data_IF_411012901493
#
_entry.id   IF_411012901493
#
_cell.length_a   1.000
_cell.length_b   1.000
_cell.length_c   1.000
_cell.angle_alpha   90.00
_cell.angle_beta   90.00
_cell.angle_gamma   90.00
#
_symmetry.space_group_name_H-M   'P 1'
#
loop_
_entity.id
_entity.type
_entity.pdbx_description
1 polymer ?
#
# COMPACT_ATOMS: atom_id res chain seq x y z
N UNK A 1 15.38 7.52 14.56
CA UNK A 1 14.07 6.90 14.46
C UNK A 1 14.36 5.55 15.37
N UNK A 2 13.46 5.53 16.46
CA UNK A 2 13.35 4.70 17.26
C UNK A 2 12.63 2.95 16.82
N UNK A 3 12.89 2.04 16.47
CA UNK A 3 12.43 0.52 15.74
C UNK A 3 10.90 0.91 15.75
N UNK A 4 9.84 1.34 16.75
CA UNK A 4 8.90 1.56 16.49
C UNK A 4 8.12 2.31 15.75
N UNK A 5 8.58 3.38 15.52
CA UNK A 5 8.29 4.72 14.69
C UNK A 5 8.28 4.23 13.68
N UNK A 6 9.34 3.16 13.17
CA UNK A 6 9.18 2.41 11.94
C UNK A 6 8.34 1.49 11.82
N UNK A 7 8.30 0.66 12.13
CA UNK A 7 7.44 -0.33 12.25
C UNK A 7 5.85 0.22 12.26
N UNK A 8 5.32 1.37 13.09
CA UNK A 8 4.29 1.77 12.82
C UNK A 8 3.97 2.36 11.26
N UNK A 9 5.54 2.98 10.96
CA UNK A 9 5.66 4.15 9.40
C UNK A 9 4.82 3.08 8.74
N UNK A 10 5.59 1.66 8.21
CA UNK A 10 5.52 0.67 7.73
C UNK A 10 4.24 -0.26 7.42
N UNK A 11 3.77 -0.36 8.84
CA UNK A 11 2.20 -0.99 8.50
C UNK A 11 1.05 -0.05 8.20
N UNK A 12 1.15 1.61 8.07
CA UNK A 12 0.46 2.48 7.71
C UNK A 12 0.62 2.14 6.20
N UNK A 13 1.78 2.27 5.82
CA UNK A 13 1.82 2.32 4.63
C UNK A 13 1.26 0.48 3.55
N UNK A 14 1.59 -0.81 4.46
CA UNK A 14 0.98 -1.55 4.05
C UNK A 14 -0.57 -1.48 4.22
N UNK A 15 -1.43 -0.66 5.31
CA UNK A 15 -3.13 -0.83 5.39
C UNK A 15 -3.21 0.24 3.98
N UNK A 16 -2.42 1.28 3.14
CA UNK A 16 -2.76 1.83 1.89
C UNK A 16 -3.55 1.15 0.65
N UNK A 17 -2.39 0.21 1.04
CA UNK A 17 -2.52 -0.59 -0.35
C UNK A 17 -3.26 -2.02 -0.33
N UNK A 18 -4.15 -2.48 1.12
CA UNK A 18 -4.50 -3.35 1.28
C UNK A 18 -5.49 -3.94 0.31
N UNK A 19 -6.12 -2.54 -0.05
CA UNK A 19 -7.27 -2.89 -0.91
C UNK A 19 -7.16 -3.28 -2.34
N UNK A 20 -5.85 -3.28 -2.31
CA UNK A 20 -5.63 -3.60 -3.85
C UNK A 20 -5.07 -5.54 -3.48
N UNK A 21 -4.59 -5.70 -2.41
CA UNK A 21 -4.28 -6.90 -2.08
C UNK A 21 -5.48 -8.57 -2.46
N UNK A 22 -5.01 -9.61 -2.88
CA UNK A 22 -5.55 -10.64 -3.03
C UNK A 22 -5.96 -11.58 -1.68
N UNK A 23 -4.51 -11.51 -1.44
CA UNK A 23 -4.28 -12.02 0.38
C UNK A 23 -3.54 -10.98 1.49
N UNK A 24 -3.61 -11.44 2.68
CA UNK A 24 -2.91 -10.55 3.75
C UNK A 24 -1.15 -10.42 3.78
N UNK A 25 -0.82 -8.74 3.17
CA UNK A 25 -0.03 -8.66 3.15
C UNK A 25 1.26 -9.54 4.25
N UNK A 26 2.32 -9.66 3.65
CA UNK A 26 3.13 -10.13 4.46
C UNK A 26 4.28 -9.26 4.88
N UNK A 27 4.94 -8.78 5.75
CA UNK A 27 5.39 -8.02 6.56
C UNK A 27 6.79 -8.79 7.52
N UNK A 28 7.73 -8.58 6.86
CA UNK A 28 9.26 -9.26 7.66
C UNK A 28 10.46 -8.13 8.16
N UNK A 29 10.36 -8.01 9.44
CA UNK A 29 11.56 -7.06 10.03
C UNK A 29 12.06 -7.75 10.41
N UNK A 30 13.63 -6.61 9.75
CA UNK A 30 14.90 -7.00 10.36
C UNK A 30 15.43 -5.87 11.65
N UNK A 31 15.54 -6.74 12.68
CA UNK A 31 16.23 -5.87 13.82
C UNK A 31 17.76 -5.70 13.71
N UNK A 32 18.76 -6.53 12.65
CA UNK A 32 20.25 -6.03 12.80
C UNK A 32 20.22 -6.42 11.10
N UNK A 33 21.36 -5.18 10.95
CA UNK A 33 22.14 -5.43 9.44
C UNK A 33 22.49 -6.90 8.96
N UNK A 34 22.16 -7.07 8.34
CA UNK A 34 22.26 -8.72 7.80
C UNK A 34 23.68 -8.38 6.70
N UNK A 35 24.67 -9.22 6.67
CA UNK A 35 25.52 -9.24 5.40
C UNK A 35 25.94 -8.78 4.19
N UNK A 36 24.46 -9.19 3.91
CA UNK A 36 23.82 -8.92 2.55
C UNK A 36 23.17 -7.77 1.93
N UNK A 37 22.88 -6.94 3.10
CA UNK A 37 22.24 -5.40 3.34
C UNK A 37 23.57 -4.94 3.30
N UNK A 38 24.75 -4.70 2.59
CA UNK A 38 25.67 -3.95 3.04
C UNK A 38 25.95 -2.75 2.45
N UNK A 39 24.85 -2.22 1.71
CA UNK A 39 24.66 -0.51 1.35
C UNK A 39 23.40 0.02 1.79
N UNK A 40 22.59 -0.41 1.87
CA UNK A 40 21.16 0.01 2.68
C UNK A 40 20.64 -0.39 3.70
N UNK A 41 20.87 0.12 4.79
CA UNK A 41 19.15 -0.39 5.99
C UNK A 41 18.51 -0.54 5.57
N UNK A 42 18.09 -2.29 4.97
CA UNK A 42 16.53 -2.42 5.01
C UNK A 42 16.38 -2.82 6.35
N UNK A 43 15.20 -2.14 6.22
CA UNK A 43 14.17 -2.44 7.55
C UNK A 43 13.68 -3.36 7.87
N UNK A 44 13.00 -3.49 6.97
CA UNK A 44 11.79 -4.85 6.55
C UNK A 44 11.79 -4.77 5.24
N UNK A 45 11.40 -6.04 4.53
CA UNK A 45 10.38 -6.47 3.47
C UNK A 45 9.29 -6.23 3.61
N UNK A 46 7.97 -6.05 2.57
CA UNK A 46 6.83 -6.21 2.29
C UNK A 46 6.77 -6.64 1.13
N UNK A 47 5.89 -8.04 1.20
CA UNK A 47 5.40 -8.44 0.21
C UNK A 47 3.34 -8.95 0.04
N UNK A 48 3.44 -8.35 -1.49
CA UNK A 48 1.90 -8.18 -1.59
C UNK A 48 1.38 -9.27 -2.81
N UNK A 49 0.52 -9.93 -2.63
CA UNK A 49 -0.19 -10.38 -3.61
C UNK A 49 -1.06 -9.04 -4.19
N UNK A 50 -1.10 -8.51 -5.16
CA UNK A 50 -2.32 -7.95 -6.00
C UNK A 50 -2.75 -8.42 -7.05
N UNK A 51 -4.21 -8.13 -6.68
CA UNK A 51 -5.29 -8.23 -7.19
C UNK A 51 -4.88 -8.37 -8.80
N UNK A 52 -5.58 -9.70 -9.30
CA UNK A 52 -5.38 -9.81 -10.70
C UNK A 52 -3.86 -9.92 -11.55
N UNK A 53 -3.05 -9.34 -10.69
CA UNK A 53 -1.66 -9.92 -11.23
C UNK A 53 -1.15 -11.34 -10.79
N UNK A 54 -0.34 -11.74 -11.57
CA UNK A 54 0.20 -13.54 -11.69
C UNK A 54 1.28 -13.23 -10.31
N UNK A 55 2.34 -12.05 -10.51
CA UNK A 55 3.15 -12.20 -9.73
C UNK A 55 3.00 -11.43 -8.18
N UNK A 56 4.04 -12.08 -7.29
CA UNK A 56 4.28 -11.52 -5.74
C UNK A 56 4.57 -10.00 -6.17
N UNK A 57 4.50 -8.87 -5.60
CA UNK A 57 5.19 -7.86 -5.46
C UNK A 57 6.45 -7.70 -3.88
N UNK A 58 7.52 -7.87 -4.19
CA UNK A 58 8.22 -7.35 -2.70
C UNK A 58 8.92 -6.27 -3.01
N UNK A 59 8.62 -5.32 -1.72
CA UNK A 59 9.32 -4.09 -1.28
C UNK A 59 10.24 -4.24 0.26
N UNK A 60 11.43 -3.87 -0.45
CA UNK A 60 12.57 -3.45 0.05
C UNK A 60 12.04 -2.13 0.93
N UNK A 61 12.05 -1.81 1.99
CA UNK A 61 11.86 -0.54 3.07
C UNK A 61 12.92 -0.02 3.78
N UNK A 62 13.11 1.32 3.10
CA UNK A 62 14.61 1.88 3.98
C UNK A 62 13.73 2.98 4.50
N UNK A 63 14.81 3.58 5.36
CA UNK A 63 14.77 4.94 6.62
C UNK A 63 14.01 6.34 5.22
N UNK A 64 14.18 6.01 4.23
CA UNK A 64 13.72 7.05 3.23
C UNK A 64 12.96 6.63 1.75
N UNK A 65 12.37 5.51 2.09
CA UNK A 65 11.44 4.92 1.25
C UNK A 65 11.01 3.49 0.55
N UNK A 66 10.80 3.07 -0.33
CA UNK A 66 10.52 1.88 -0.53
C UNK A 66 11.07 1.53 -2.26
N UNK A 67 12.01 0.41 -2.53
CA UNK A 67 12.00 -0.39 -3.75
C UNK A 67 11.79 -1.54 -4.36
N UNK A 68 11.35 -2.03 -5.23
CA UNK A 68 10.83 -3.27 -5.45
C UNK A 68 12.00 -4.37 -5.63
N UNK A 69 11.87 -5.62 -5.54
CA UNK A 69 13.00 -6.43 -4.73
C UNK A 69 12.36 -7.69 -5.51
N UNK A 70 13.10 -8.73 -5.95
CA UNK A 70 12.37 -10.13 -6.37
C UNK A 70 12.29 -10.79 -5.25
N UNK A 71 11.16 -11.46 -5.24
CA UNK A 71 10.71 -12.42 -3.89
C UNK A 71 11.80 -13.81 -4.43
N UNK A 72 12.54 -13.99 -3.35
CA UNK A 72 13.29 -15.40 -3.62
C UNK A 72 12.53 -16.24 -2.51
N UNK A 73 12.24 -17.56 -3.21
CA UNK A 73 11.85 -18.80 -1.88
C UNK A 73 12.38 -18.35 -0.27
N UNK A 74 14.05 -18.67 -0.53
CA UNK A 74 14.29 -18.43 0.88
C UNK A 74 14.94 -17.90 1.34
N UNK A 75 13.89 -16.57 0.97
CA UNK A 75 13.78 -15.01 2.05
C UNK A 75 15.03 -14.03 1.84
N UNK A 76 15.63 -14.13 0.85
CA UNK A 76 16.94 -13.67 -0.02
C UNK A 76 16.45 -12.70 -0.72
N UNK A 77 16.86 -11.11 -0.48
CA UNK A 77 16.17 -10.39 -1.89
C UNK A 77 17.42 -10.09 -2.39
N UNK A 78 17.86 -10.09 -3.59
CA UNK A 78 18.16 -9.38 -4.40
C UNK A 78 18.10 -7.90 -4.62
N UNK A 79 19.22 -6.79 -3.52
CA UNK A 79 19.26 -5.63 -3.75
C UNK A 79 19.96 -4.79 -4.63
N UNK A 80 19.61 -5.12 -5.77
CA UNK A 80 20.47 -4.47 -7.06
C UNK A 80 19.44 -3.10 -7.37
N UNK A 81 19.80 -1.85 -6.19
CA UNK A 81 19.23 -0.84 -6.38
C UNK A 81 20.06 0.44 -7.22
N UNK A 82 19.45 1.21 -7.56
CA UNK A 82 19.87 2.11 -8.27
C UNK A 82 19.19 3.25 -7.20
N UNK A 83 19.42 4.56 -7.06
CA UNK A 83 18.48 5.43 -6.59
C UNK A 83 17.08 6.00 -6.63
N UNK A 84 17.03 5.66 -8.34
CA UNK A 84 16.50 6.17 -9.11
C UNK A 84 14.86 5.44 -9.08
N UNK A 85 14.78 3.87 -8.63
CA UNK A 85 14.29 3.10 -7.83
C UNK A 85 13.70 3.21 -6.48
N UNK A 86 13.73 4.00 -5.95
CA UNK A 86 13.59 4.33 -4.45
C UNK A 86 12.10 5.21 -4.67
N UNK A 87 10.59 5.12 -3.94
CA UNK A 87 10.18 5.58 -4.30
C UNK A 87 9.63 6.05 -2.88
N UNK A 88 9.29 7.26 -2.12
CA UNK A 88 8.64 7.35 -0.84
C UNK A 88 7.67 7.09 -0.34
N UNK A 89 7.02 5.99 -0.38
CA UNK A 89 6.16 5.58 -0.17
C UNK A 89 5.44 4.16 -1.35
N UNK A 90 4.93 3.00 -0.21
CA UNK A 90 4.45 1.82 -0.66
C UNK A 90 3.60 1.53 -1.91
N UNK A 91 2.52 2.75 -1.85
CA UNK A 91 1.80 3.14 -2.94
C UNK A 91 2.22 3.82 -4.25
N UNK A 92 3.26 4.46 -4.01
CA UNK A 92 3.66 5.00 -5.05
C UNK A 92 4.32 4.37 -6.13
N UNK A 93 5.23 3.49 -5.03
CA UNK A 93 5.67 2.12 -5.73
C UNK A 93 5.09 1.35 -6.71
N UNK A 94 3.89 0.82 -6.19
CA UNK A 94 3.17 0.36 -6.80
C UNK A 94 2.42 0.98 -8.18
N UNK A 95 1.98 2.23 -7.78
CA UNK A 95 1.35 2.68 -8.92
C UNK A 95 2.63 2.42 -10.37
N UNK A 96 4.13 2.85 -9.72
CA UNK A 96 5.23 3.09 -10.77
C UNK A 96 5.42 2.18 -11.40
N UNK A 97 5.39 0.87 -10.64
CA UNK A 97 6.12 -0.32 -11.39
C UNK A 97 5.09 -1.77 -11.04
N UNK A 98 4.26 -2.18 -10.90
CA UNK A 98 2.94 -2.84 -10.63
C UNK A 98 1.82 -2.17 -11.40
N UNK A 99 2.30 -2.81 -12.95
CA UNK A 99 0.81 -2.88 -13.76
C UNK A 99 -0.37 -3.38 -13.55
N UNK A 100 -1.24 -2.41 -13.32
CA UNK A 100 -2.75 -3.07 -13.09
C UNK A 100 -2.84 -2.42 -11.41
N UNK A 101 -1.89 -1.93 -10.76
CA UNK A 101 -2.62 -1.48 -9.84
C UNK A 101 -3.03 0.04 -9.67
N UNK A 102 -2.51 0.93 -10.49
CA UNK A 102 -3.41 1.91 -10.90
C UNK A 102 -5.09 1.89 -11.49
N UNK A 103 -4.90 1.03 -11.89
CA UNK A 103 -6.53 0.87 -11.98
C UNK A 103 -7.53 0.23 -11.26
N UNK A 104 -6.71 -0.65 -10.37
CA UNK A 104 -7.53 -0.94 -9.08
C UNK A 104 -7.78 0.36 -8.33
N UNK A 105 -6.78 1.14 -8.01
CA UNK A 105 -6.88 2.34 -7.01
C UNK A 105 -7.73 3.26 -7.83
N UNK A 106 -7.83 3.54 -9.26
CA UNK A 106 -9.13 4.54 -9.59
C UNK A 106 -10.27 3.94 -9.54
N UNK A 107 -10.42 2.76 -9.83
CA UNK A 107 -11.62 1.96 -9.55
C UNK A 107 -12.16 2.17 -7.52
N UNK A 108 -11.31 1.83 -7.09
CA UNK A 108 -11.71 2.27 -5.84
C UNK A 108 -12.59 3.66 -5.21
N UNK A 109 -11.28 4.62 -5.40
CA UNK A 109 -11.80 6.16 -5.84
C UNK A 109 -13.30 6.45 -6.42
N UNK A 110 -13.31 6.17 -7.23
CA UNK A 110 -14.41 6.57 -8.28
C UNK A 110 -15.55 5.63 -7.57
N UNK A 111 -15.69 4.39 -6.76
CA UNK A 111 -16.63 4.08 -5.50
C UNK A 111 -16.89 4.62 -4.48
N UNK A 112 -15.70 5.28 -4.46
CA UNK A 112 -15.87 6.41 -2.98
C UNK A 112 -16.27 7.93 -3.12
N UNK A 113 -16.12 8.36 -4.14
CA UNK A 113 -16.67 10.25 -5.19
C UNK A 113 -18.33 9.41 -5.01
N UNK A 114 -18.86 7.96 -5.83
CA UNK A 114 -20.27 7.98 -5.54
C UNK A 114 -20.58 7.41 -4.87
N UNK A 115 -20.60 7.23 -3.42
CA UNK A 115 -20.46 7.08 -1.96
C UNK A 115 -20.86 8.35 -1.61
N UNK A 116 -19.59 9.28 -1.72
CA UNK A 116 -20.31 9.84 -0.95
C UNK A 116 -21.51 11.21 -2.13
N UNK A 117 -21.67 11.12 -3.37
CA UNK A 117 -22.09 11.89 -3.74
C UNK A 117 -24.00 10.90 -3.62
N UNK A 118 -23.81 9.98 -3.49
CA UNK A 118 -25.31 9.53 -2.76
C UNK A 118 -25.57 10.16 -1.39
N UNK A 119 -24.58 10.41 -0.50
CA UNK A 119 -24.60 10.43 0.77
C UNK A 119 -25.25 12.21 1.03
N UNK A 120 -24.76 12.85 -0.05
CA UNK A 120 -25.33 14.05 -0.30
C UNK A 120 -26.34 14.47 -0.56
N UNK A 121 -27.42 13.49 -1.48
CA UNK A 121 -28.31 13.30 -2.32
C UNK A 121 -29.76 12.93 -1.64
N UNK A 122 -29.46 12.45 -0.40
CA UNK A 122 -30.27 11.90 0.86
C UNK A 122 -30.87 13.04 1.55
N UNK A 123 -30.01 13.82 1.79
CA UNK A 123 -30.51 14.99 3.00
C UNK A 123 -31.55 15.97 2.56
N UNK A 124 -32.13 15.62 1.57
CA UNK A 124 -33.24 16.76 0.73
C UNK A 124 -34.81 16.17 1.02
N UNK A 125 -34.61 14.91 1.50
CA UNK A 125 -36.27 13.86 1.06
C UNK A 125 -36.74 13.88 2.26
N UNK A 126 -36.80 14.74 3.27
CA UNK A 126 -37.33 14.33 4.92
C UNK A 126 -37.90 15.23 5.62
N UNK A 127 -38.02 16.60 4.79
CA UNK A 127 -38.73 17.56 4.99
C UNK A 127 -39.97 18.45 4.29
N UNK A 128 -40.86 17.45 4.77
CA UNK A 128 -42.19 17.58 3.41
C UNK A 128 -42.98 17.03 3.97
N UNK A 129 -43.71 16.33 5.20
CA UNK A 129 -45.36 15.91 5.24
C UNK A 129 -45.56 16.23 6.52
N UNK A 130 -45.91 17.29 7.04
CA UNK A 130 -46.58 17.30 8.24
C UNK A 130 -47.48 18.71 8.47
N UNK A 131 -48.33 18.90 7.46
CA UNK A 131 -49.02 19.95 8.04
C UNK A 131 -50.48 19.92 6.66
N UNK A 132 -50.99 18.64 7.10
CA UNK A 132 -52.39 18.57 6.51
C UNK A 132 -53.02 17.70 7.47
N UNK A 133 -53.83 17.68 8.46
CA UNK A 133 -54.84 17.06 9.27
C UNK A 133 -55.48 18.06 9.92
N UNK A 134 -56.34 19.08 9.89
CA UNK A 134 -57.19 19.67 10.42
C UNK A 134 -57.29 20.89 11.32
#
# INVERSE_FOLDING_TARGET
MNAEAVKEEIDASVSDVKFACESKPKIQYFEKERDWMKSHRVQAVVSVQVKGLEEMQCAACFPFGYALVKCTEDGKFDVNLKDSDIHESLHGLLCAKAKGYEELFNARLQKQLLALQQTEGKGDADVGDRASLS
#
